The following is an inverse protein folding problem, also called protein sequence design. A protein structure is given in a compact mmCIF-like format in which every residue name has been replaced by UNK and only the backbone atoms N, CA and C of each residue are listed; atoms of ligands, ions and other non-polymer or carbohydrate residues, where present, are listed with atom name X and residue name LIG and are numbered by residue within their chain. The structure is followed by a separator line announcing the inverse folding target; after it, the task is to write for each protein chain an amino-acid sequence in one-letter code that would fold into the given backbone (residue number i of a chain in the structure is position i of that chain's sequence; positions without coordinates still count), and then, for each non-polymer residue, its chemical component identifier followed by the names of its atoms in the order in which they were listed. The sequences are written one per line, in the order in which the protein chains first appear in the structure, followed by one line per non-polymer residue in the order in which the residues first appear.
data_IF_185956092295
#
_entry.id   IF_185956092295
#
_cell.length_a   1.000
_cell.length_b   1.000
_cell.length_c   1.000
_cell.angle_alpha   90.00
_cell.angle_beta   90.00
_cell.angle_gamma   90.00
#
_symmetry.space_group_name_H-M   'P 1'
#
loop_
_entity.id
_entity.type
_entity.pdbx_description
1 polymer ?
#
# COMPACT_ATOMS: atom_id res chain seq x y z
N UNK A 1 -12.18 -5.59 0.20
CA UNK A 1 -11.92 -6.03 1.49
C UNK A 1 -12.55 -4.80 2.09
N UNK A 2 -12.83 -5.71 3.27
CA UNK A 2 -13.00 -4.98 4.72
C UNK A 2 -11.81 -5.02 5.84
N UNK A 3 -12.12 -4.41 6.86
CA UNK A 3 -10.92 -4.24 7.74
C UNK A 3 -10.84 -6.45 8.61
N UNK A 4 -12.28 -6.91 8.26
CA UNK A 4 -12.46 -8.25 9.13
C UNK A 4 -11.40 -9.25 8.31
N UNK A 5 -10.81 -8.97 6.62
CA UNK A 5 -10.35 -9.83 5.71
C UNK A 5 -8.81 -9.88 6.14
N UNK A 6 -8.29 -9.24 7.19
CA UNK A 6 -6.97 -9.03 7.70
C UNK A 6 -6.73 -9.62 8.86
N UNK A 7 -6.62 -11.03 8.50
CA UNK A 7 -6.65 -12.21 9.72
C UNK A 7 -4.77 -12.48 10.04
N UNK A 8 -4.63 -13.14 10.91
CA UNK A 8 -3.42 -13.88 11.84
C UNK A 8 -2.87 -14.99 10.94
N UNK A 9 -4.09 -15.32 9.59
CA UNK A 9 -3.71 -16.24 8.95
C UNK A 9 -3.55 -16.50 7.66
N UNK A 10 -2.32 -15.81 7.25
CA UNK A 10 -1.94 -15.65 5.64
C UNK A 10 -1.97 -16.88 4.96
N UNK A 11 -2.16 -17.29 3.60
CA UNK A 11 -2.01 -18.24 2.75
C UNK A 11 -0.30 -18.28 2.58
N UNK A 12 0.36 -18.95 3.16
CA UNK A 12 1.60 -19.51 3.09
C UNK A 12 1.70 -20.33 1.52
N UNK A 13 3.08 -19.65 1.28
CA UNK A 13 3.88 -20.09 -0.18
C UNK A 13 5.04 -21.07 0.71
N UNK A 14 5.02 -22.33 -0.02
CA UNK A 14 5.90 -23.16 0.46
C UNK A 14 7.28 -23.03 -0.53
N UNK A 15 8.05 -22.97 -0.14
CA UNK A 15 9.85 -22.90 -0.69
C UNK A 15 9.65 -24.06 -1.10
N UNK A 16 8.26 -25.36 -1.44
CA UNK A 16 8.81 -26.10 -2.40
C UNK A 16 7.24 -26.08 -3.04
N UNK A 17 7.78 -26.35 -4.06
CA UNK A 17 6.78 -25.62 -5.49
C UNK A 17 5.38 -26.38 -5.12
N UNK A 18 5.67 -28.16 -5.48
CA UNK A 18 4.94 -29.31 -5.22
C UNK A 18 3.92 -29.15 -4.14
N UNK A 19 4.00 -27.88 -3.17
CA UNK A 19 3.16 -27.76 -2.28
C UNK A 19 2.30 -26.29 -2.17
N UNK A 20 2.45 -25.68 -3.02
CA UNK A 20 1.84 -24.33 -3.67
C UNK A 20 0.97 -24.53 -4.35
N UNK A 21 0.90 -26.11 -4.99
CA UNK A 21 -1.11 -26.33 -5.99
C UNK A 21 -2.03 -25.31 -5.50
N UNK A 22 -2.42 -25.10 -4.76
CA UNK A 22 -3.83 -24.35 -3.59
C UNK A 22 -3.67 -23.19 -3.47
N UNK A 23 -1.86 -22.29 -3.80
CA UNK A 23 -1.95 -20.84 -4.10
C UNK A 23 -2.82 -20.50 -5.35
N UNK A 24 -2.94 -21.40 -6.17
CA UNK A 24 -3.57 -20.54 -7.56
C UNK A 24 -4.94 -20.29 -7.16
N UNK A 25 -5.67 -21.18 -6.16
CA UNK A 25 -7.39 -20.82 -5.89
C UNK A 25 -7.51 -19.78 -4.83
N UNK A 26 -6.31 -19.09 -4.40
CA UNK A 26 -6.83 -18.35 -3.35
C UNK A 26 -6.07 -16.84 -4.13
N UNK A 27 -5.38 -16.70 -5.52
CA UNK A 27 -4.87 -15.52 -5.77
C UNK A 27 -5.92 -14.48 -6.29
N UNK A 28 -6.60 -13.41 -5.42
CA UNK A 28 -7.15 -12.86 -5.99
C UNK A 28 -6.36 -11.53 -6.76
N UNK A 29 -7.09 -11.47 -8.03
CA UNK A 29 -6.98 -10.31 -8.86
C UNK A 29 -8.06 -9.22 -8.97
N UNK A 30 -7.25 -7.85 -9.49
CA UNK A 30 -8.35 -6.59 -9.45
C UNK A 30 -7.53 -5.74 -10.31
N UNK A 31 -7.78 -5.27 -11.30
CA UNK A 31 -7.72 -4.34 -12.61
C UNK A 31 -8.38 -2.97 -12.39
N UNK A 32 -7.80 -2.05 -12.90
CA UNK A 32 -8.08 -0.70 -12.56
C UNK A 32 -7.50 0.23 -13.76
N UNK A 33 -8.24 1.55 -14.08
CA UNK A 33 -7.18 2.40 -14.38
C UNK A 33 -6.92 3.04 -13.80
N UNK A 34 -5.42 3.64 -13.82
CA UNK A 34 -4.91 5.20 -12.75
C UNK A 34 -5.17 6.25 -13.62
N UNK A 35 -5.20 6.98 -12.97
CA UNK A 35 -5.12 8.70 -13.47
C UNK A 35 -4.42 9.42 -12.78
N UNK A 36 -3.57 10.53 -13.38
CA UNK A 36 -2.64 11.29 -12.67
C UNK A 36 -2.81 11.52 -11.51
N UNK A 37 -1.93 11.34 -10.20
CA UNK A 37 -1.90 11.74 -8.81
C UNK A 37 -2.53 10.53 -7.93
N UNK A 38 -3.08 9.64 -8.72
CA UNK A 38 -3.77 8.57 -8.03
C UNK A 38 -2.47 8.12 -7.17
N UNK A 39 -2.73 7.03 -6.18
CA UNK A 39 -1.89 6.87 -4.97
C UNK A 39 -2.29 5.44 -4.85
N UNK A 40 -1.33 4.75 -4.76
CA UNK A 40 -1.56 3.00 -4.23
C UNK A 40 -0.77 3.30 -3.25
N UNK A 41 -1.58 2.42 -1.78
CA UNK A 41 -1.14 1.75 -0.76
C UNK A 41 -0.75 0.31 -0.41
N UNK A 42 0.56 -0.26 -0.45
CA UNK A 42 0.29 -1.60 -0.35
C UNK A 42 0.47 -2.00 1.32
N UNK A 43 0.47 -2.56 2.08
CA UNK A 43 0.72 -2.61 3.32
C UNK A 43 0.11 -3.87 3.76
N UNK A 44 1.29 -4.21 4.94
CA UNK A 44 0.91 -5.85 5.73
C UNK A 44 -0.35 -5.97 6.35
N UNK A 45 -0.97 -7.06 7.16
CA UNK A 45 -1.97 -6.90 7.11
C UNK A 45 -2.56 -6.43 8.07
N UNK A 46 -1.63 -6.47 9.53
CA UNK A 46 -1.42 -5.18 10.88
C UNK A 46 -2.02 -3.69 10.50
N UNK A 47 -1.36 -3.22 9.34
CA UNK A 47 -1.58 -2.07 8.68
C UNK A 47 -2.56 -1.76 7.97
N UNK A 48 -2.86 -2.86 6.93
CA UNK A 48 -3.89 -2.90 5.88
C UNK A 48 -5.04 -2.74 6.88
N UNK A 49 -5.08 -3.82 8.46
CA UNK A 49 -6.56 -3.82 8.70
C UNK A 49 -6.78 -2.65 9.27
N UNK A 50 -6.17 -1.67 10.12
CA UNK A 50 -5.62 -0.22 10.75
C UNK A 50 -6.55 0.52 9.46
N UNK A 51 -5.44 0.74 8.64
CA UNK A 51 -5.94 1.50 6.92
C UNK A 51 -7.96 1.41 7.21
N UNK A 52 -8.05 0.19 6.97
CA UNK A 52 -9.74 -0.43 6.58
C UNK A 52 -10.54 0.04 7.37
N UNK A 53 -10.62 0.02 8.95
CA UNK A 53 -11.25 0.50 9.78
C UNK A 53 -11.38 1.70 9.83
N UNK A 54 -10.09 2.41 9.78
CA UNK A 54 -10.04 3.56 9.99
C UNK A 54 -11.30 4.68 8.38
N UNK A 55 -11.13 3.82 7.14
CA UNK A 55 -11.92 4.23 6.36
C UNK A 55 -13.56 4.29 6.35
N UNK A 56 -13.69 2.82 7.11
CA UNK A 56 -14.72 2.33 7.64
C UNK A 56 -15.47 3.18 8.66
N UNK A 57 -15.13 3.82 9.37
CA UNK A 57 -14.99 4.89 10.28
C UNK A 57 -15.42 5.97 9.53
N UNK A 58 -15.15 6.51 8.11
CA UNK A 58 -15.10 7.93 7.75
C UNK A 58 -13.94 8.67 8.08
N UNK A 59 -12.79 8.12 8.54
CA UNK A 59 -11.30 8.43 8.96
C UNK A 59 -10.74 8.74 6.97
N UNK A 60 -9.76 9.41 7.12
CA UNK A 60 -8.67 9.46 6.02
C UNK A 60 -7.03 9.29 6.22
N UNK A 61 -7.19 7.97 6.52
CA UNK A 61 -5.84 7.15 6.46
C UNK A 61 -4.86 7.38 5.72
N UNK A 62 -5.15 8.03 4.66
CA UNK A 62 -3.99 8.37 3.72
C UNK A 62 -3.23 9.71 4.28
N UNK A 63 -4.01 10.86 4.84
CA UNK A 63 -2.97 11.78 5.35
C UNK A 63 -2.06 11.56 6.42
N UNK A 64 -2.04 10.60 7.28
CA UNK A 64 -0.80 9.81 7.69
C UNK A 64 -0.35 9.69 7.07
N UNK A 65 0.02 8.94 5.91
CA UNK A 65 0.96 9.07 5.32
C UNK A 65 1.86 9.81 3.77
N UNK A 66 0.71 10.41 3.92
CA UNK A 66 0.74 11.69 2.50
C UNK A 66 1.75 12.59 3.09
N UNK A 67 1.82 13.11 4.45
CA UNK A 67 2.44 13.94 5.54
C UNK A 67 4.24 13.85 5.18
N UNK A 68 4.61 14.64 5.33
CA UNK A 68 6.59 14.95 5.33
C UNK A 68 6.59 13.72 6.81
N UNK A 69 5.94 13.30 7.50
CA UNK A 69 6.45 12.73 8.94
C UNK A 69 6.87 11.44 7.97
N UNK A 70 6.24 10.94 7.45
CA UNK A 70 6.81 9.28 6.69
C UNK A 70 8.21 9.59 5.61
N UNK A 71 8.61 10.29 5.53
CA UNK A 71 9.57 10.35 5.06
C UNK A 71 10.81 10.43 5.98
N UNK A 72 10.40 9.68 7.41
CA UNK A 72 12.09 9.22 7.72
C UNK A 72 11.38 7.48 9.03
N UNK A 73 11.86 6.56 8.26
CA UNK A 73 12.17 5.32 9.25
C UNK A 73 11.66 5.58 10.70
N UNK A 74 12.54 6.63 11.47
CA UNK A 74 12.16 6.79 12.77
C UNK A 74 10.53 7.41 13.38
N UNK A 75 10.49 8.21 12.45
CA UNK A 75 8.84 9.05 12.43
C UNK A 75 7.86 7.37 12.00
N UNK A 76 8.35 6.80 11.11
CA UNK A 76 7.52 6.16 11.14
C UNK A 76 7.28 4.86 12.11
N UNK A 77 8.42 4.41 12.83
CA UNK A 77 8.07 3.66 14.01
C UNK A 77 7.72 4.44 14.87
N UNK A 78 7.78 5.87 15.89
CA UNK A 78 7.41 6.42 16.52
C UNK A 78 5.67 6.42 16.17
N UNK A 79 5.63 6.64 14.88
CA UNK A 79 3.54 6.80 14.91
C UNK A 79 3.27 5.12 14.65
N UNK A 80 3.86 4.12 14.17
CA UNK A 80 3.18 2.78 14.43
C UNK A 80 3.34 2.93 16.02
N UNK A 81 4.55 2.92 16.96
CA UNK A 81 4.23 2.60 18.14
C UNK A 81 3.23 3.54 19.18
N UNK A 82 2.93 4.87 18.79
CA UNK A 82 1.70 5.68 18.78
C UNK A 82 0.16 4.37 19.12
N UNK A 83 0.57 4.57 17.47
CA UNK A 83 -0.79 3.29 17.16
C UNK A 83 -1.22 2.16 18.56
N UNK A 84 -0.13 1.68 18.48
CA UNK A 84 -0.05 0.18 19.24
C UNK A 84 -0.20 0.55 20.85
N UNK A 85 0.19 1.80 21.17
CA UNK A 85 0.22 2.29 22.60
C UNK A 85 -1.36 2.76 22.52
N UNK A 86 -2.18 2.54 21.89
CA UNK A 86 -3.87 2.81 22.10
C UNK A 86 -4.22 1.99 21.94
N UNK A 87 -4.15 0.73 21.34
CA UNK A 87 -4.54 -0.49 21.01
C UNK A 87 -5.07 -0.50 19.65
N UNK A 88 -4.93 0.53 18.85
CA UNK A 88 -5.56 0.47 17.92
C UNK A 88 -4.85 -0.08 16.45
N UNK A 89 -3.66 -0.66 16.74
CA UNK A 89 -3.01 -1.66 15.60
C UNK A 89 -2.54 -2.44 16.52
N UNK A 90 -2.17 -3.64 15.64
CA UNK A 90 -1.73 -4.86 16.06
C UNK A 90 -0.65 -4.79 16.32
N UNK A 91 0.17 -5.86 17.29
CA UNK A 91 1.32 -6.04 17.56
C UNK A 91 2.06 -6.98 16.79
N UNK A 92 2.20 -6.47 15.68
CA UNK A 92 2.66 -7.47 14.20
C UNK A 92 3.78 -6.60 13.61
N UNK A 93 4.71 -7.16 12.73
CA UNK A 93 5.42 -6.08 11.91
C UNK A 93 4.94 -5.54 10.97
N UNK A 94 5.03 -4.26 10.86
CA UNK A 94 3.94 -3.37 9.81
C UNK A 94 5.29 -2.88 8.55
N UNK A 95 4.76 -2.96 7.24
CA UNK A 95 5.24 -2.63 5.94
C UNK A 95 4.54 -1.55 5.17
N UNK A 96 4.81 -0.49 4.62
CA UNK A 96 3.77 0.21 3.60
C UNK A 96 4.69 -0.12 2.55
N UNK A 97 4.22 0.17 1.54
CA UNK A 97 4.61 0.70 0.29
C UNK A 97 3.50 2.09 -0.17
N UNK A 98 3.95 3.26 -0.58
CA UNK A 98 3.18 4.04 -1.05
C UNK A 98 4.13 4.48 -2.98
N UNK A 99 2.79 4.33 -3.61
CA UNK A 99 2.87 4.92 -5.50
C UNK A 99 2.47 5.90 -5.66
N UNK A 100 2.85 6.44 -6.32
CA UNK A 100 1.71 7.62 -7.14
C UNK A 100 2.14 7.11 -8.45
N UNK A 101 1.05 7.26 -9.22
CA UNK A 101 0.98 7.34 -10.43
C UNK A 101 0.83 8.48 -10.94
N UNK A 102 2.00 8.33 -12.14
CA UNK A 102 2.30 9.67 -13.16
C UNK A 102 2.68 9.25 -14.36
N UNK A 103 1.64 9.81 -15.38
CA UNK A 103 1.62 9.56 -16.67
C UNK A 103 3.17 10.11 -17.55
N UNK A 104 3.80 8.65 -18.11
CA UNK A 104 5.06 9.00 -18.83
C UNK A 104 5.11 10.17 -19.25
N UNK A 105 6.13 11.40 -19.28
CA UNK A 105 6.04 12.67 -19.11
C UNK A 105 6.20 12.34 -21.13
N UNK A 106 5.18 13.29 -22.39
CA UNK A 106 5.73 13.17 -23.39
C UNK A 106 7.35 13.91 -23.76
N UNK A 107 8.15 13.49 -24.19
CA UNK A 107 9.67 13.82 -24.52
C UNK A 107 8.84 14.77 -25.42
N UNK A 108 9.01 16.36 -25.50
CA UNK A 108 9.20 16.93 -26.24
C UNK A 108 10.67 17.10 -27.27
N UNK A 109 10.03 16.01 -28.46
CA UNK A 109 10.53 16.17 -29.79
C UNK A 109 10.54 17.39 -30.16
N UNK A 110 11.93 18.28 -30.15
CA UNK A 110 12.64 18.87 -30.50
C UNK A 110 12.59 18.46 -31.92
N UNK A 111 11.47 19.39 -32.38
CA UNK A 111 11.69 19.79 -34.50
C UNK A 111 13.21 20.34 -34.70
N UNK A 112 13.84 20.09 -35.25
CA UNK A 112 15.02 20.84 -35.14
C UNK A 112 14.04 21.96 -36.90
N UNK A 113 14.61 23.21 -36.52
CA UNK A 113 14.11 24.11 -37.28
C UNK A 113 14.99 23.90 -38.81
N UNK A 114 13.86 23.62 -39.54
CA UNK A 114 14.63 23.33 -41.14
C UNK A 114 15.63 24.69 -41.46
N UNK A 115 16.29 25.62 -41.20
CA UNK A 115 17.15 26.52 -41.82
C UNK A 115 16.94 25.59 -43.60
N UNK A 116 16.59 26.53 -44.29
CA UNK A 116 17.11 27.17 -45.70
C UNK A 116 16.44 28.00 -46.68
#
# INVERSE_FOLDING_TARGET
EDAAFFTNRPLLISSRPERNLSVAANLHRATGGLEAGDRLYLATDALGQWFMQAVENGEQPWDAFDGVMMRSRRRFASWADGLRARGVLRNDDVTVLRAEWQPARASAMAQPAEAT
#
